data_IF_520719495819
#
_entry.id   IF_520719495819
#
_cell.length_a   1.000
_cell.length_b   1.000
_cell.length_c   1.000
_cell.angle_alpha   90.00
_cell.angle_beta   90.00
_cell.angle_gamma   90.00
#
_symmetry.space_group_name_H-M   'P 1'
#
loop_
_entity.id
_entity.type
_entity.pdbx_description
1 polymer ?
#
# COMPACT_ATOMS: atom_id res chain seq x y z
N UNK A 1 -17.98 -17.38 9.13
CA UNK A 1 -17.47 -16.56 9.65
C UNK A 1 -15.87 -16.13 9.52
N UNK A 2 -15.50 -15.04 8.67
CA UNK A 2 -14.55 -14.73 7.68
C UNK A 2 -13.35 -14.55 9.05
N UNK A 3 -12.79 -15.07 8.68
CA UNK A 3 -11.61 -15.06 9.59
C UNK A 3 -10.78 -14.00 8.95
N UNK A 4 -10.82 -12.08 9.59
CA UNK A 4 -10.01 -11.45 9.40
C UNK A 4 -8.61 -11.42 10.51
N UNK A 5 -7.45 -11.85 9.32
CA UNK A 5 -6.38 -12.10 10.35
C UNK A 5 -5.54 -10.64 10.49
N UNK A 6 -5.72 -10.00 11.54
CA UNK A 6 -5.33 -9.06 12.11
C UNK A 6 -3.92 -9.00 12.45
N UNK A 7 -3.13 -7.96 11.87
CA UNK A 7 -2.22 -8.10 12.04
C UNK A 7 -1.61 -6.44 12.42
N UNK A 8 -1.75 -5.90 13.85
CA UNK A 8 -1.14 -5.02 14.11
C UNK A 8 0.84 -4.42 14.10
N UNK A 9 1.10 -3.78 13.03
CA UNK A 9 2.00 -3.32 12.22
C UNK A 9 2.77 -2.55 13.96
N UNK A 10 1.95 -1.17 13.44
CA UNK A 10 2.32 -0.52 14.61
C UNK A 10 1.27 0.00 15.25
N UNK A 11 1.16 0.66 16.19
CA UNK A 11 -0.28 1.46 16.54
C UNK A 11 -0.50 2.42 15.87
N UNK A 12 -0.49 2.95 14.65
CA UNK A 12 -0.74 3.39 14.42
C UNK A 12 -1.33 2.75 12.75
N UNK A 13 -0.69 1.83 12.39
CA UNK A 13 -0.91 1.30 10.92
C UNK A 13 -2.04 -0.39 11.37
N UNK A 14 -3.06 -0.50 10.28
CA UNK A 14 -3.35 -1.50 10.82
C UNK A 14 -4.02 -2.66 9.14
N UNK A 15 -3.80 -3.74 8.98
CA UNK A 15 -3.89 -4.36 7.79
C UNK A 15 -4.72 -5.69 8.31
N UNK A 16 -6.04 -5.71 7.25
CA UNK A 16 -6.30 -6.54 7.39
C UNK A 16 -6.47 -7.56 6.12
N UNK A 17 -6.12 -8.34 5.80
CA UNK A 17 -6.33 -9.32 4.83
C UNK A 17 -8.00 -9.89 5.20
N UNK A 18 -8.71 -9.70 3.83
CA UNK A 18 -10.02 -10.14 3.77
C UNK A 18 -10.03 -11.24 2.56
N UNK A 19 -11.07 -11.84 2.64
CA UNK A 19 -12.16 -12.97 2.17
C UNK A 19 -12.35 -12.31 0.63
N UNK A 20 -11.38 -12.31 -0.64
CA UNK A 20 -11.17 -11.59 -1.90
C UNK A 20 -12.66 -11.94 -1.81
N UNK A 21 -13.34 -12.85 -1.90
CA UNK A 21 -14.61 -13.66 -2.83
C UNK A 21 -15.98 -12.66 -1.83
N UNK A 22 -15.91 -12.42 -0.50
CA UNK A 22 -16.64 -11.30 0.19
C UNK A 22 -16.63 -10.08 -0.79
N UNK A 23 -15.20 -9.50 -0.60
CA UNK A 23 -14.96 -8.15 -1.28
C UNK A 23 -15.62 -8.01 -2.71
N UNK A 24 -15.59 -9.01 -3.81
CA UNK A 24 -16.14 -9.05 -4.62
C UNK A 24 -17.79 -9.07 -4.63
N UNK A 25 -18.22 -9.76 -3.62
CA UNK A 25 -19.51 -9.74 -3.40
C UNK A 25 -20.03 -8.72 -3.20
N UNK A 26 -19.66 -7.61 -1.89
CA UNK A 26 -20.25 -6.78 -1.53
C UNK A 26 -19.77 -5.02 -2.14
N UNK A 27 -18.71 -4.77 -3.35
CA UNK A 27 -18.69 -4.29 -4.36
C UNK A 27 -17.99 -4.66 -5.26
N UNK A 28 -19.57 -4.63 -6.25
CA UNK A 28 -19.73 -4.53 -7.26
C UNK A 28 -18.78 -3.64 -8.32
N UNK A 29 -18.69 -2.77 -7.75
CA UNK A 29 -17.87 -1.21 -9.07
C UNK A 29 -16.88 -1.73 -8.84
N UNK A 30 -15.98 -2.20 -7.82
CA UNK A 30 -14.67 -2.55 -7.93
C UNK A 30 -14.37 -3.96 -8.71
N UNK A 31 -15.17 -5.20 -8.58
CA UNK A 31 -15.20 -6.16 -8.86
C UNK A 31 -15.19 -6.05 -10.59
N UNK A 32 -16.51 -5.10 -11.27
CA UNK A 32 -16.48 -4.42 -12.57
C UNK A 32 -15.17 -4.05 -13.32
N UNK A 33 -14.67 -3.10 -12.09
CA UNK A 33 -13.53 -1.96 -12.30
C UNK A 33 -12.44 -2.96 -12.99
N UNK A 34 -11.73 -3.82 -12.21
CA UNK A 34 -10.85 -4.87 -12.39
C UNK A 34 -11.00 -5.83 -13.55
N UNK A 35 -12.21 -6.24 -13.80
CA UNK A 35 -12.52 -6.82 -15.29
C UNK A 35 -12.37 -6.55 -16.01
N UNK A 36 -12.80 -5.02 -16.63
CA UNK A 36 -12.62 -4.15 -17.84
C UNK A 36 -11.06 -3.76 -17.78
N UNK A 37 -10.65 -4.11 -16.56
CA UNK A 37 -8.75 -3.45 -16.88
C UNK A 37 -8.16 -4.90 -16.96
N UNK A 38 -8.44 -6.38 -16.70
CA UNK A 38 -7.66 -7.20 -17.15
C UNK A 38 -6.99 -7.70 -15.97
N UNK A 39 -7.17 -7.15 -14.95
CA UNK A 39 -6.15 -7.14 -13.43
C UNK A 39 -7.23 -8.40 -12.41
N UNK A 40 -6.30 -9.43 -12.91
CA UNK A 40 -6.87 -10.82 -11.74
C UNK A 40 -6.27 -10.47 -10.36
N UNK A 41 -7.54 -10.29 -9.12
CA UNK A 41 -7.06 -10.09 -8.29
C UNK A 41 -6.39 -11.03 -6.74
N UNK A 42 -5.69 -11.61 -6.64
CA UNK A 42 -5.04 -12.99 -5.31
C UNK A 42 -5.67 -12.77 -4.33
N UNK A 43 -5.56 -11.30 -3.82
CA UNK A 43 -5.57 -11.12 -2.52
C UNK A 43 -5.57 -9.50 -2.25
N UNK A 44 -6.72 -9.09 -1.37
CA UNK A 44 -7.01 -8.22 -1.18
C UNK A 44 -6.63 -7.90 0.47
N UNK A 45 -6.04 -6.74 0.94
CA UNK A 45 -5.76 -6.19 2.42
C UNK A 45 -6.72 -4.99 2.49
N UNK A 46 -7.24 -4.47 3.49
CA UNK A 46 -7.77 -3.46 4.18
C UNK A 46 -6.68 -2.81 4.60
N UNK A 47 -6.34 -1.45 4.28
CA UNK A 47 -5.20 -0.85 5.00
C UNK A 47 -5.99 0.04 5.65
N UNK A 48 -5.65 0.78 6.81
CA UNK A 48 -6.06 2.21 7.78
C UNK A 48 -4.51 2.47 8.10
N UNK A 49 -4.34 4.18 7.68
CA UNK A 49 -3.27 4.67 8.05
C UNK A 49 -3.99 5.81 9.41
N UNK A 50 -3.68 5.70 10.27
CA UNK A 50 -4.24 6.72 11.90
C UNK A 50 -3.52 7.92 12.17
N UNK A 51 -2.10 8.58 11.19
CA UNK A 51 -1.57 9.98 11.48
C UNK A 51 -0.76 9.74 10.06
N UNK A 52 -0.38 11.32 10.28
CA UNK A 52 0.76 11.28 9.22
C UNK A 52 2.30 10.32 9.45
N UNK A 53 2.44 9.62 10.26
CA UNK A 53 3.61 9.26 10.22
C UNK A 53 3.69 7.14 10.43
N UNK A 54 2.28 6.97 9.76
CA UNK A 54 2.12 5.24 10.39
C UNK A 54 2.52 4.63 9.36
N UNK A 55 3.29 4.92 7.68
CA UNK A 55 4.13 4.65 7.42
C UNK A 55 5.30 5.31 6.43
N UNK A 56 6.35 4.65 7.47
CA UNK A 56 7.16 5.01 7.10
C UNK A 56 8.11 4.46 5.23
N UNK A 57 9.00 5.11 5.31
CA UNK A 57 10.04 4.61 3.95
C UNK A 57 10.37 2.89 3.95
N UNK A 58 10.11 2.28 3.07
CA UNK A 58 9.91 0.42 2.90
C UNK A 58 10.07 -0.11 1.49
N UNK A 59 10.31 -1.21 1.50
CA UNK A 59 10.16 -2.24 0.50
C UNK A 59 9.05 -3.03 1.16
N UNK A 60 8.41 -3.66 0.02
CA UNK A 60 7.47 -4.90 0.12
C UNK A 60 8.26 -6.58 0.33
N UNK A 61 8.03 -7.18 0.54
CA UNK A 61 8.87 -8.85 0.37
C UNK A 61 8.41 -9.21 -1.23
N UNK A 62 8.98 -9.51 -1.87
CA UNK A 62 8.94 -10.35 -2.84
C UNK A 62 7.87 -11.73 -2.54
N UNK A 63 7.29 -12.40 -3.47
CA UNK A 63 7.06 -11.55 -4.81
C UNK A 63 5.69 -10.35 -5.02
N UNK A 64 5.18 -9.79 -3.73
CA UNK A 64 4.47 -8.41 -3.95
C UNK A 64 4.93 -7.09 -4.41
N UNK A 65 6.02 -6.74 -5.71
CA UNK A 65 6.95 -6.10 -5.78
C UNK A 65 5.96 -4.46 -6.73
N UNK A 66 4.57 -4.90 -7.01
CA UNK A 66 3.74 -4.63 -7.47
C UNK A 66 2.35 -4.74 -6.68
N UNK A 67 1.62 -3.64 -6.70
CA UNK A 67 0.15 -3.83 -6.01
C UNK A 67 -0.92 -2.43 -7.00
N UNK A 68 -2.12 -3.48 -6.43
CA UNK A 68 -2.81 -2.28 -7.06
C UNK A 68 -3.52 -1.76 -5.31
N UNK A 69 -3.39 -0.30 -5.78
CA UNK A 69 -3.64 0.61 -4.36
C UNK A 69 -5.33 1.12 -4.49
N UNK A 70 -5.86 1.00 -4.17
CA UNK A 70 -7.56 1.85 -4.55
C UNK A 70 -8.06 2.75 -3.43
N UNK A 71 -8.24 3.79 -3.40
CA UNK A 71 -8.69 4.36 -2.30
C UNK A 71 -9.87 3.93 -1.86
N UNK A 72 -10.15 4.49 -0.89
CA UNK A 72 -11.23 4.21 -0.70
C UNK A 72 -12.22 5.69 0.43
N UNK A 73 -11.63 6.13 1.57
CA UNK A 73 -11.78 7.35 2.34
C UNK A 73 -10.54 8.09 2.84
N UNK A 74 -10.96 9.77 2.75
CA UNK A 74 -9.85 10.90 3.33
C UNK A 74 -8.03 10.39 2.56
N UNK A 75 -8.44 10.04 1.20
CA UNK A 75 -7.26 9.99 0.52
C UNK A 75 -6.88 10.98 -0.84
N UNK A 76 -7.55 11.71 -0.47
CA UNK A 76 -7.32 13.67 -1.47
C UNK A 76 -6.24 14.27 -1.37
N UNK A 77 -5.47 14.36 0.06
CA UNK A 77 -3.84 14.66 0.32
C UNK A 77 -2.95 13.64 0.58
N UNK A 78 -3.09 12.74 0.03
CA UNK A 78 -2.33 11.52 -0.05
C UNK A 78 -1.35 10.87 -1.09
N UNK A 79 -0.14 10.79 -0.76
CA UNK A 79 0.84 10.68 -1.79
C UNK A 79 1.60 9.15 -1.77
N UNK A 80 2.15 8.35 -2.80
CA UNK A 80 3.17 7.50 -2.74
C UNK A 80 4.55 8.28 -3.09
N UNK A 81 5.07 8.18 -2.43
CA UNK A 81 6.47 9.00 -3.28
C UNK A 81 7.30 7.59 -2.99
N UNK A 82 8.32 7.21 -4.02
CA UNK A 82 10.02 6.42 -4.41
C UNK A 82 10.76 7.17 -3.97
N UNK A 83 11.81 6.40 -3.37
CA UNK A 83 13.26 6.91 -3.36
C UNK A 83 14.37 5.79 -3.78
N UNK A 84 15.24 6.51 -4.22
CA UNK A 84 16.78 5.57 -4.17
C UNK A 84 17.61 5.60 -2.64
N UNK A 85 18.01 4.78 -2.33
CA UNK A 85 19.02 4.73 -1.32
C UNK A 85 20.43 4.71 -1.51
N UNK A 86 20.94 5.30 -0.89
CA UNK A 86 22.21 4.67 -0.85
C UNK A 86 22.79 3.52 -0.09
N UNK A 87 24.44 3.09 -0.46
CA UNK A 87 24.67 1.35 -0.73
C UNK A 87 24.11 1.32 1.31
N UNK A 88 24.81 2.49 1.99
CA UNK A 88 25.18 2.22 3.81
C UNK A 88 24.03 2.65 4.10
N UNK A 89 21.96 2.65 3.28
CA UNK A 89 21.28 3.42 4.25
C UNK A 89 21.15 2.45 5.49
N UNK A 90 21.05 2.75 6.59
CA UNK A 90 20.74 1.38 7.37
C UNK A 90 19.06 0.96 7.92
N UNK A 91 19.06 -0.46 7.75
CA UNK A 91 17.78 -0.63 7.45
C UNK A 91 17.31 -1.93 8.51
N UNK A 92 16.29 -2.39 8.88
CA UNK A 92 15.93 -3.59 9.31
C UNK A 92 14.76 -4.15 8.25
N UNK A 93 14.13 -5.38 8.67
CA UNK A 93 13.64 -6.06 8.56
C UNK A 93 12.02 -6.38 9.25
N UNK A 94 11.00 -5.32 8.62
CA UNK A 94 9.74 -4.93 9.09
C UNK A 94 9.11 -6.59 9.27
N UNK A 95 7.94 -6.26 10.35
CA UNK A 95 6.98 -7.53 10.78
C UNK A 95 6.38 -8.07 9.65
N UNK A 96 6.27 -7.33 8.45
CA UNK A 96 6.06 -8.19 7.00
C UNK A 96 7.23 -8.88 6.58
N UNK A 97 8.34 -8.67 6.66
CA UNK A 97 9.22 -9.33 6.24
C UNK A 97 10.09 -8.78 5.10
N UNK A 98 9.31 -7.14 5.01
CA UNK A 98 9.88 -5.66 3.83
C UNK A 98 10.90 -5.39 4.61
N UNK A 99 12.02 -4.84 3.98
CA UNK A 99 12.72 -3.61 4.58
C UNK A 99 12.12 -2.22 4.41
N UNK A 100 12.73 -1.79 6.36
CA UNK A 100 12.38 -0.68 6.49
C UNK A 100 14.03 0.00 6.59
N UNK A 101 13.32 1.43 6.36
CA UNK A 101 14.56 2.41 5.99
C UNK A 101 14.63 3.00 6.96
N UNK A 102 15.37 3.36 8.22
CA UNK A 102 15.59 3.53 9.48
C UNK A 102 16.22 5.07 9.07
N UNK A 103 17.69 5.79 8.01
CA UNK A 103 17.58 7.43 8.27
C UNK A 103 17.05 8.11 7.16
N UNK A 104 16.13 9.09 6.81
CA UNK A 104 15.61 9.40 5.87
C UNK A 104 16.72 10.39 5.05
N UNK A 105 17.64 10.52 5.80
CA UNK A 105 18.50 11.43 5.03
C UNK A 105 19.39 10.74 4.07
N UNK A 106 19.33 9.09 4.20
CA UNK A 106 20.00 8.41 3.20
C UNK A 106 19.25 7.97 2.01
N UNK A 107 17.75 8.83 1.87
CA UNK A 107 16.88 8.61 0.80
C UNK A 107 16.47 9.89 -0.15
N UNK A 108 16.18 9.43 -1.53
CA UNK A 108 16.37 10.66 -2.74
C UNK A 108 15.07 10.66 -2.98
N UNK A 109 14.42 11.07 -2.98
CA UNK A 109 12.78 11.24 -3.66
C UNK A 109 13.02 10.97 -5.08
N UNK A 110 12.78 9.92 -5.88
CA UNK A 110 12.89 9.99 -7.37
C UNK A 110 11.77 10.30 -8.20
N UNK A 111 10.44 10.40 -7.54
CA UNK A 111 9.05 10.54 -7.84
C UNK A 111 8.46 10.29 -7.10
N UNK A 112 6.77 10.65 -7.11
CA UNK A 112 5.74 10.94 -5.98
C UNK A 112 4.67 10.46 -7.26
N UNK A 113 3.46 10.49 -6.71
CA UNK A 113 2.53 10.55 -7.48
C UNK A 113 1.33 10.05 -6.19
N UNK A 114 -0.13 11.03 -6.49
CA UNK A 114 -1.44 11.33 -5.50
C UNK A 114 -1.71 9.62 -5.84
N UNK A 115 -2.44 9.47 -4.80
CA UNK A 115 -3.05 8.24 -4.03
C UNK A 115 -4.84 8.29 -4.18
N UNK A 116 -5.58 9.17 -4.67
CA UNK A 116 -6.73 9.69 -4.76
C UNK A 116 -7.25 8.71 -5.87
N UNK A 117 -6.87 7.95 -6.30
CA UNK A 117 -7.77 7.09 -7.65
C UNK A 117 -6.75 5.85 -7.78
N UNK A 118 -7.66 5.05 -8.18
CA UNK A 118 -6.88 3.56 -8.22
C UNK A 118 -5.61 3.38 -9.21
N UNK A 119 -4.61 2.82 -8.27
CA UNK A 119 -3.03 3.30 -8.94
C UNK A 119 -2.28 1.74 -8.99
N UNK A 120 -1.43 1.51 -10.02
CA UNK A 120 -0.70 0.27 -9.76
C UNK A 120 0.64 1.15 -9.34
N UNK A 121 1.13 0.14 -8.09
CA UNK A 121 2.18 1.15 -7.16
C UNK A 121 3.25 0.02 -7.30
N UNK A 122 4.35 0.55 -7.45
CA UNK A 122 5.83 -0.49 -7.34
C UNK A 122 6.31 -0.57 -6.09
N UNK A 123 5.98 -1.38 -5.57
CA UNK A 123 6.29 -1.24 -3.94
C UNK A 123 7.40 -2.64 -3.66
N UNK A 124 8.67 -3.07 -4.89
CA UNK A 124 9.88 -3.50 -4.59
C UNK A 124 10.63 -2.24 -4.43
N UNK A 125 10.21 -1.34 -4.75
CA UNK A 125 11.57 -0.17 -4.90
C UNK A 125 11.33 0.26 -3.33
N UNK A 126 12.03 1.33 -2.61
CA UNK A 126 11.88 1.81 -1.72
C UNK A 126 10.47 2.90 -1.44
N UNK A 127 9.50 2.97 -0.82
CA UNK A 127 8.47 3.45 -1.21
C UNK A 127 8.18 4.09 0.10
N UNK A 128 7.01 5.30 0.61
CA UNK A 128 6.14 5.68 1.78
C UNK A 128 4.56 5.88 1.04
N UNK A 129 3.99 6.70 1.98
CA UNK A 129 2.63 6.91 2.03
C UNK A 129 2.93 8.05 2.82
N UNK A 130 2.75 9.50 2.24
CA UNK A 130 3.29 11.03 2.35
C UNK A 130 1.94 11.53 2.30
N UNK A 131 1.25 12.49 3.60
CA UNK A 131 0.69 12.98 3.82
C UNK A 131 0.72 14.17 3.88
N UNK A 132 -0.22 15.01 3.12
CA UNK A 132 0.05 17.10 2.56
C UNK A 132 -0.43 17.39 4.30
N UNK A 133 -0.12 18.64 5.00
CA UNK A 133 -0.93 19.03 5.91
C UNK A 133 -2.19 19.37 5.79
N UNK A 134 -3.28 19.43 6.60
CA UNK A 134 -4.39 19.03 6.32
C UNK A 134 -5.14 17.31 5.89
N UNK A 135 -4.38 16.42 5.63
CA UNK A 135 -5.34 15.31 5.81
C UNK A 135 -5.86 14.79 6.30
N UNK A 136 -6.96 14.41 6.58
CA UNK A 136 -7.60 13.86 7.67
C UNK A 136 -7.81 12.42 7.43
N UNK A 137 -8.11 11.59 8.77
CA UNK A 137 -7.97 10.78 9.05
C UNK A 137 -8.96 10.05 10.22
N UNK A 138 -9.42 8.65 9.74
CA UNK A 138 -8.15 7.35 9.51
C UNK A 138 -8.36 7.32 7.53
N UNK A 139 -7.09 7.39 7.20
CA UNK A 139 -7.21 7.04 5.70
C UNK A 139 -7.21 5.51 5.68
N UNK A 140 -8.33 5.44 4.38
CA UNK A 140 -8.45 4.33 4.19
C UNK A 140 -8.49 3.93 2.66
N UNK A 141 -8.05 2.59 2.59
CA UNK A 141 -7.60 1.93 1.11
C UNK A 141 -7.93 0.57 1.23
N UNK A 142 -7.67 -0.25 0.18
CA UNK A 142 -7.41 -1.46 -0.44
C UNK A 142 -5.71 -1.38 -1.04
N UNK A 143 -5.37 -2.77 -0.95
CA UNK A 143 -4.50 -2.75 -0.96
C UNK A 143 -4.28 -4.54 -1.87
N UNK A 144 -4.57 -4.73 -3.46
CA UNK A 144 -4.52 -5.62 -4.00
C UNK A 144 -3.43 -6.65 -4.52
N UNK A 145 -2.90 -7.41 -4.32
CA UNK A 145 -2.45 -8.35 -4.87
C UNK A 145 -2.45 -8.88 -6.52
N UNK A 146 -1.92 -8.82 -7.11
CA UNK A 146 -2.03 -9.25 -8.35
C UNK A 146 -1.63 -10.95 -8.75
N UNK A 147 -2.11 -11.78 -9.22
CA UNK A 147 -2.12 -13.16 -10.32
C UNK A 147 -0.63 -13.19 -11.19
N UNK A 148 -0.99 -11.99 -11.71
CA UNK A 148 0.42 -11.53 -12.71
C UNK A 148 0.72 -9.70 -12.75
N UNK A 149 1.94 -9.95 -13.04
CA UNK A 149 2.17 -8.38 -13.35
C UNK A 149 1.95 -7.74 -14.53
N UNK A 150 1.19 -6.63 -14.38
CA UNK A 150 0.93 -6.21 -15.68
C UNK A 150 1.73 -5.80 -16.49
N UNK A 151 1.90 -6.16 -18.01
CA UNK A 151 2.66 -5.77 -18.29
C UNK A 151 2.84 -3.93 -18.98
N UNK A 152 3.81 -3.28 -18.61
CA UNK A 152 3.69 -2.09 -18.80
C UNK A 152 4.37 -1.87 -20.00
#
# INVERSE_FOLDING_TARGET
MSYINRREFTQEQFWNTVNTAEIMQVAPLFRTWLIDHDLPVKTVAITRGLNPHCCGPHTDTPPSVIKLSWPVMNTQLTWNRWFRTTPDAPTEINALGGTSYLDPSTLVEIGRMRVDQPAIIATGIPHDVWFEPGAEFPRWGLQCQLFKEPQL
#
